data_IF_564952467841
#
_entry.id   IF_564952467841
#
_cell.length_a   1.000
_cell.length_b   1.000
_cell.length_c   1.000
_cell.angle_alpha   90.00
_cell.angle_beta   90.00
_cell.angle_gamma   90.00
#
_symmetry.space_group_name_H-M   'P 1'
#
loop_
_entity.id
_entity.type
_entity.pdbx_description
1 polymer ?
#
# COMPACT_ATOMS: atom_id res chain seq x y z
N UNK A 1 2.09 -10.37 4.21
CA UNK A 1 0.81 -10.57 4.54
C UNK A 1 0.03 -9.29 3.56
N UNK A 2 -0.56 -9.81 2.34
CA UNK A 2 -1.31 -8.72 1.71
C UNK A 2 -2.90 -8.52 2.79
N UNK A 3 -2.98 -6.98 3.12
CA UNK A 3 -4.09 -6.82 4.11
C UNK A 3 -4.86 -5.91 3.34
N UNK A 4 -4.46 -4.68 2.39
CA UNK A 4 -5.26 -4.22 1.96
C UNK A 4 -6.20 -3.77 0.94
N UNK A 5 -6.93 -3.49 1.22
CA UNK A 5 -8.28 -3.89 0.50
C UNK A 5 -8.78 -2.37 -0.27
N UNK A 6 -8.94 -2.71 -1.47
CA UNK A 6 -8.49 -1.43 -2.27
C UNK A 6 -10.00 -1.86 -3.78
N UNK A 7 -10.84 -0.91 -3.64
CA UNK A 7 -11.45 -1.03 -4.69
C UNK A 7 -11.45 -0.30 -5.94
N UNK A 8 -11.44 -0.42 -7.28
CA UNK A 8 -11.14 0.29 -8.56
C UNK A 8 -12.47 0.57 -9.01
N UNK A 9 -13.16 1.19 -9.72
CA UNK A 9 -13.93 1.60 -10.42
C UNK A 9 -13.61 2.55 -11.75
N UNK A 10 -13.62 1.51 -12.73
CA UNK A 10 -12.93 2.91 -13.98
C UNK A 10 -13.43 3.72 -14.42
N UNK A 11 -15.31 3.55 -14.10
CA UNK A 11 -16.14 5.07 -14.13
C UNK A 11 -15.97 5.81 -15.86
N UNK A 12 -16.13 5.49 -16.76
CA UNK A 12 -16.09 5.68 -18.34
C UNK A 12 -14.24 6.79 -18.16
N UNK A 13 -13.76 6.19 -17.45
CA UNK A 13 -12.32 7.63 -17.59
C UNK A 13 -11.77 8.30 -16.34
N UNK A 14 -12.73 8.25 -15.86
CA UNK A 14 -13.42 9.15 -14.20
C UNK A 14 -12.86 7.93 -12.99
N UNK A 15 -12.02 7.15 -13.18
CA UNK A 15 -12.28 6.62 -12.45
C UNK A 15 -11.84 6.33 -10.29
N UNK A 16 -12.80 5.91 -9.77
CA UNK A 16 -12.98 6.14 -8.16
C UNK A 16 -12.64 4.86 -7.81
N UNK A 17 -11.82 5.29 -6.71
CA UNK A 17 -11.05 4.46 -6.08
C UNK A 17 -10.76 4.63 -4.25
N UNK A 18 -11.61 3.07 -3.64
CA UNK A 18 -12.00 3.52 -2.11
C UNK A 18 -10.60 2.53 -1.50
N UNK A 19 -10.43 2.93 -0.60
CA UNK A 19 -10.17 2.10 0.66
C UNK A 19 -10.85 1.28 1.25
N UNK A 20 -10.65 0.23 2.05
CA UNK A 20 -11.86 -0.11 2.78
C UNK A 20 -11.27 -0.76 3.81
N UNK A 21 -11.89 -1.38 5.37
CA UNK A 21 -11.52 -2.06 6.33
C UNK A 21 -12.01 -3.25 5.32
N UNK A 22 -13.31 -3.82 4.69
CA UNK A 22 -13.65 -5.06 4.31
C UNK A 22 -13.31 -5.92 2.81
N UNK A 23 -13.62 -7.05 3.07
CA UNK A 23 -13.22 -7.64 2.24
C UNK A 23 -14.88 -8.12 1.70
N UNK A 24 -15.14 -9.03 0.64
CA UNK A 24 -16.44 -9.03 0.02
C UNK A 24 -16.73 -10.62 0.17
N UNK A 25 -17.01 -10.61 1.94
CA UNK A 25 -17.62 -11.85 2.66
C UNK A 25 -18.97 -11.37 3.01
N UNK A 26 -20.12 -11.70 2.86
CA UNK A 26 -21.14 -11.67 3.79
C UNK A 26 -21.38 -11.22 4.92
N UNK A 27 -20.00 -11.79 5.47
CA UNK A 27 -20.32 -11.70 7.19
C UNK A 27 -19.71 -10.21 7.26
N UNK A 28 -18.82 -9.16 6.27
CA UNK A 28 -18.92 -7.30 6.69
C UNK A 28 -19.89 -7.11 6.05
N UNK A 29 -20.46 -7.17 4.89
CA UNK A 29 -21.97 -6.17 4.50
C UNK A 29 -22.79 -6.69 5.92
N UNK A 30 -23.17 -7.41 6.48
CA UNK A 30 -24.16 -7.69 6.90
C UNK A 30 -24.09 -7.54 8.66
N UNK A 31 -22.83 -7.91 8.67
CA UNK A 31 -22.60 -8.83 10.74
C UNK A 31 -21.56 -7.52 10.92
N UNK A 32 -21.02 -6.66 10.27
CA UNK A 32 -19.99 -6.16 10.68
C UNK A 32 -20.17 -4.64 10.31
N UNK A 33 -19.50 -3.75 11.65
CA UNK A 33 -19.52 -1.69 11.12
C UNK A 33 -18.06 -2.50 10.31
N UNK A 34 -18.21 -1.92 9.16
CA UNK A 34 -17.20 -1.53 8.60
C UNK A 34 -16.44 0.07 7.56
N UNK A 35 -15.85 0.34 7.28
CA UNK A 35 -15.37 1.11 6.74
C UNK A 35 -15.01 1.24 4.98
N UNK A 36 -15.38 2.40 3.70
CA UNK A 36 -15.20 2.63 2.51
C UNK A 36 -14.69 4.13 2.63
N UNK A 37 -13.65 4.44 2.06
CA UNK A 37 -13.76 5.79 1.87
C UNK A 37 -12.77 6.15 0.76
N UNK A 38 -13.43 7.00 -0.26
CA UNK A 38 -12.92 7.32 -1.03
C UNK A 38 -11.24 8.08 -1.23
N UNK A 39 -9.88 7.76 -2.00
CA UNK A 39 -9.42 8.38 -2.25
C UNK A 39 -9.60 9.91 -3.37
N UNK A 40 -9.67 11.18 -2.66
CA UNK A 40 -10.38 12.22 -3.82
C UNK A 40 -8.76 13.20 -4.26
N UNK A 41 -8.18 13.16 -3.75
CA UNK A 41 -7.12 13.82 -3.67
C UNK A 41 -5.92 13.06 -4.57
N UNK A 42 -5.52 14.14 -5.87
CA UNK A 42 -5.13 13.79 -6.94
C UNK A 42 -3.91 13.25 -7.00
N UNK A 43 -2.59 13.50 -5.99
CA UNK A 43 -1.25 12.71 -6.22
C UNK A 43 -1.95 11.28 -5.60
N UNK A 44 -2.30 10.86 -4.34
CA UNK A 44 -2.72 9.79 -3.77
C UNK A 44 -3.29 8.97 -4.79
N UNK A 45 -4.31 9.51 -5.62
CA UNK A 45 -5.48 8.80 -6.81
C UNK A 45 -4.22 8.43 -7.82
N UNK A 46 -3.33 9.04 -8.45
CA UNK A 46 -2.24 8.80 -9.27
C UNK A 46 -1.73 8.06 -8.87
N UNK A 47 -0.84 8.04 -7.66
CA UNK A 47 -0.19 7.05 -7.56
C UNK A 47 -0.86 5.76 -7.34
N UNK A 48 -1.96 5.23 -6.72
CA UNK A 48 -2.94 4.35 -7.08
C UNK A 48 -2.79 3.30 -8.12
N UNK A 49 -3.19 4.12 -9.18
CA UNK A 49 -3.40 3.80 -10.80
C UNK A 49 -1.91 3.58 -11.40
N UNK A 50 -1.04 4.65 -11.33
CA UNK A 50 -0.04 4.51 -11.93
C UNK A 50 1.19 3.77 -11.67
N UNK A 51 0.93 3.08 -10.28
CA UNK A 51 2.78 2.70 -9.22
C UNK A 51 1.69 1.44 -8.33
N UNK A 52 1.07 1.75 -7.67
CA UNK A 52 0.59 0.58 -6.10
C UNK A 52 -0.35 -0.46 -7.17
N UNK A 53 -1.38 0.15 -7.99
CA UNK A 53 -2.23 -1.29 -8.51
C UNK A 53 -1.52 -2.02 -9.92
N UNK A 54 -0.82 -1.34 -10.75
CA UNK A 54 0.17 -2.13 -11.44
C UNK A 54 1.11 -3.11 -10.98
N UNK A 55 1.51 -2.44 -10.22
CA UNK A 55 3.10 -3.20 -9.45
C UNK A 55 2.62 -4.15 -9.01
N UNK A 56 1.41 -4.36 -8.20
CA UNK A 56 0.57 -5.58 -7.48
C UNK A 56 0.44 -6.62 -8.61
N UNK A 57 -0.47 -6.09 -9.95
CA UNK A 57 -1.24 -6.89 -10.62
C UNK A 57 -0.29 -7.76 -11.90
N UNK A 58 0.91 -6.90 -11.68
CA UNK A 58 1.99 -7.37 -12.54
C UNK A 58 3.11 -8.09 -11.54
N UNK A 59 3.11 -8.59 -10.59
CA UNK A 59 3.84 -9.06 -9.93
C UNK A 59 4.17 -10.38 -10.46
N UNK A 60 5.08 -11.10 -11.26
CA UNK A 60 5.81 -12.01 -12.03
C UNK A 60 6.14 -13.16 -11.02
N UNK A 61 6.54 -13.24 -9.68
CA UNK A 61 7.52 -13.88 -8.75
C UNK A 61 7.06 -14.11 -7.69
N UNK A 62 5.77 -13.96 -7.00
CA UNK A 62 5.24 -14.37 -5.88
C UNK A 62 3.98 -14.30 -5.92
N UNK A 63 3.22 -13.48 -7.45
CA UNK A 63 1.88 -13.45 -7.87
C UNK A 63 1.62 -15.47 -7.66
N UNK A 64 0.46 -15.92 -7.61
CA UNK A 64 0.00 -16.96 -7.55
C UNK A 64 -1.44 -17.03 -8.77
N UNK A 65 -2.12 -17.19 -10.18
CA UNK A 65 -3.13 -16.95 -10.98
C UNK A 65 -3.88 -18.21 -10.13
N UNK A 66 -5.37 -18.04 -9.73
CA UNK A 66 -6.37 -18.88 -9.06
C UNK A 66 -7.14 -18.87 -10.77
N UNK A 67 -7.28 -20.77 -10.56
CA UNK A 67 -7.46 -21.30 -11.98
C UNK A 67 -9.15 -22.27 -11.97
N UNK A 68 -10.36 -21.81 -13.03
CA UNK A 68 -10.99 -22.25 -12.89
C UNK A 68 -11.34 -23.14 -11.93
N UNK A 69 -10.84 -24.33 -11.65
CA UNK A 69 -10.69 -26.20 -11.18
C UNK A 69 -10.64 -25.12 -9.13
N UNK A 70 -10.15 -24.03 -9.07
CA UNK A 70 -9.75 -23.64 -7.54
C UNK A 70 -8.04 -23.86 -7.11
N UNK A 71 -7.31 -24.47 -8.19
CA UNK A 71 -5.83 -24.60 -8.32
C UNK A 71 -5.19 -23.30 -8.75
N UNK A 72 -3.92 -23.35 -7.72
CA UNK A 72 -3.04 -21.89 -7.91
C UNK A 72 -1.82 -22.32 -8.58
N UNK A 73 -1.65 -21.41 -9.84
CA UNK A 73 -0.57 -21.73 -10.95
C UNK A 73 0.45 -20.34 -10.30
N UNK A 74 1.99 -20.67 -9.87
CA UNK A 74 2.61 -19.52 -9.53
C UNK A 74 2.70 -19.06 -10.72
N UNK A 75 2.94 -17.68 -11.25
CA UNK A 75 3.44 -16.65 -12.06
C UNK A 75 5.01 -17.25 -12.07
N UNK A 76 5.45 -16.63 -13.41
CA UNK A 76 6.94 -16.29 -13.45
C UNK A 76 7.57 -15.75 -14.80
N UNK A 77 8.70 -14.82 -14.21
CA UNK A 77 8.59 -13.67 -15.71
C UNK A 77 9.02 -14.52 -17.20
N UNK A 78 8.84 -14.64 -17.53
CA UNK A 78 9.33 -14.38 -19.54
C UNK A 78 10.42 -15.00 -19.24
N UNK A 79 11.16 -15.64 -20.14
CA UNK A 79 12.62 -15.86 -20.33
C UNK A 79 13.19 -14.24 -20.74
N UNK A 80 14.05 -13.69 -20.30
CA UNK A 80 14.77 -12.58 -20.18
C UNK A 80 13.74 -11.52 -20.29
N UNK A 81 12.96 -11.26 -19.48
CA UNK A 81 11.97 -10.46 -18.93
C UNK A 81 12.46 -9.81 -17.72
N UNK A 82 12.06 -8.93 -17.41
CA UNK A 82 12.53 -8.02 -15.97
C UNK A 82 11.74 -8.98 -15.26
N UNK A 83 12.38 -9.06 -13.87
CA UNK A 83 12.02 -9.39 -12.82
C UNK A 83 10.74 -8.23 -12.27
N UNK A 84 9.56 -8.81 -11.57
CA UNK A 84 8.64 -7.99 -11.19
C UNK A 84 8.28 -8.94 -9.74
N UNK A 85 8.67 -8.01 -8.91
CA UNK A 85 8.35 -8.08 -7.59
C UNK A 85 7.62 -6.70 -6.75
N UNK A 86 6.32 -6.96 -5.96
CA UNK A 86 5.69 -5.88 -5.82
C UNK A 86 6.18 -5.18 -4.41
N UNK A 87 6.10 -6.11 -3.38
CA UNK A 87 7.27 -5.93 -2.10
C UNK A 87 8.15 -5.08 -2.05
N UNK A 88 9.19 -5.96 -3.05
CA UNK A 88 10.80 -5.61 -3.49
C UNK A 88 10.54 -4.24 -3.82
N UNK A 89 9.80 -3.88 -4.64
CA UNK A 89 9.37 -2.75 -5.06
C UNK A 89 9.12 -1.37 -4.31
N UNK A 90 8.16 -1.49 -3.31
CA UNK A 90 7.56 -0.95 -2.35
C UNK A 90 8.14 -0.45 -1.46
N UNK A 91 9.44 -1.60 -1.00
CA UNK A 91 10.41 -1.11 0.00
C UNK A 91 11.29 -0.60 -0.53
N UNK A 92 11.93 -0.37 -1.74
CA UNK A 92 13.21 0.70 -2.42
C UNK A 92 12.42 1.69 -2.23
N UNK A 93 11.20 1.86 -2.89
CA UNK A 93 10.42 3.52 -3.38
C UNK A 93 10.09 3.66 -1.33
N UNK A 94 10.16 3.21 -0.64
CA UNK A 94 9.62 3.34 0.87
C UNK A 94 11.18 4.02 1.36
N UNK A 95 12.53 3.21 1.04
CA UNK A 95 13.84 4.16 1.51
C UNK A 95 14.15 4.93 0.88
N UNK A 96 13.69 5.09 -0.64
CA UNK A 96 14.29 6.51 -1.70
C UNK A 96 13.52 7.41 -1.20
N UNK A 97 12.24 7.62 -0.59
CA UNK A 97 11.56 8.39 0.20
C UNK A 97 11.83 9.05 1.01
N UNK A 98 12.67 7.86 1.78
CA UNK A 98 13.17 7.99 3.11
C UNK A 98 14.08 9.17 3.00
N UNK A 99 15.43 8.69 1.84
CA UNK A 99 16.57 9.25 2.06
C UNK A 99 16.26 10.63 1.31
N UNK A 100 15.52 10.83 0.26
CA UNK A 100 15.34 11.71 -0.18
C UNK A 100 14.23 13.33 0.89
N UNK A 101 14.09 12.65 1.82
CA UNK A 101 13.49 13.61 2.73
C UNK A 101 14.09 13.91 4.04
N UNK A 102 15.26 12.95 4.43
CA UNK A 102 16.30 13.14 4.83
C UNK A 102 17.35 13.96 4.41
N UNK A 103 17.42 14.12 3.28
CA UNK A 103 18.67 14.90 2.68
C UNK A 103 18.23 16.23 2.57
N UNK A 104 16.61 16.76 2.46
CA UNK A 104 15.66 17.69 1.99
C UNK A 104 15.90 19.09 3.76
N UNK A 105 15.89 17.67 4.36
CA UNK A 105 15.87 17.91 5.92
C UNK A 105 17.02 18.64 6.52
N UNK A 106 18.57 17.67 6.12
CA UNK A 106 19.56 18.56 6.37
C UNK A 106 19.88 19.42 5.44
N UNK A 107 19.47 19.86 4.56
CA UNK A 107 19.54 21.09 3.77
C UNK A 107 18.29 22.45 4.40
N UNK A 108 17.20 22.23 5.07
CA UNK A 108 16.50 23.20 5.74
C UNK A 108 17.07 23.92 6.95
N UNK A 109 18.05 23.17 7.44
CA UNK A 109 18.77 23.42 8.63
C UNK A 109 18.29 23.86 9.83
N UNK A 110 16.30 23.14 9.87
CA UNK A 110 15.72 23.14 10.62
C UNK A 110 16.41 22.12 11.58
N UNK A 111 16.78 21.90 13.25
CA UNK A 111 17.02 21.06 13.72
C UNK A 111 16.17 20.57 14.73
N UNK A 112 14.84 19.20 14.62
CA UNK A 112 14.17 18.95 15.35
C UNK A 112 15.13 18.52 16.80
N UNK A 113 14.42 19.19 17.74
CA UNK A 113 14.83 18.80 19.41
C UNK A 113 13.37 17.90 19.48
N UNK A 114 13.84 16.44 20.12
CA UNK A 114 12.72 15.43 20.39
C UNK A 114 12.71 16.35 21.95
N UNK A 115 11.26 16.03 21.84
CA UNK A 115 10.35 16.62 23.43
C UNK A 115 11.04 15.36 24.27
N UNK A 116 11.73 15.26 25.12
CA UNK A 116 12.46 14.42 26.24
C UNK A 116 10.94 14.47 27.44
N UNK A 117 9.90 13.69 27.02
CA UNK A 117 8.89 13.08 27.99
C UNK A 117 9.73 13.19 29.98
N UNK A 118 9.26 13.94 30.73
CA UNK A 118 9.71 14.06 32.09
C UNK A 118 8.74 13.14 32.42
N UNK A 119 9.52 12.02 32.67
CA UNK A 119 9.70 10.76 33.44
C UNK A 119 8.73 11.10 34.99
N UNK A 120 7.47 11.36 34.73
CA UNK A 120 6.48 11.80 36.02
C UNK A 120 7.16 10.36 37.05
N UNK A 121 8.26 10.74 37.93
CA UNK A 121 8.63 10.27 39.16
C UNK A 121 6.99 10.43 40.15
N UNK A 122 6.10 10.28 40.01
CA UNK A 122 5.31 9.52 40.62
C UNK A 122 5.67 8.09 41.80
N UNK A 123 6.42 8.06 42.66
CA UNK A 123 6.64 7.13 43.53
C UNK A 123 5.47 6.94 43.89
N UNK A 124 5.27 5.43 43.41
CA UNK A 124 4.17 4.70 44.44
C UNK A 124 4.31 4.27 45.69
N UNK A 125 3.58 4.78 46.36
CA UNK A 125 3.81 4.33 47.91
C UNK A 125 2.91 3.47 47.92
#
# INVERSE_FOLDING_TARGET
LEHSRVYYFENAGQADIYLSSADWMPRNFYRRVEIAFPIDAPGPREEMVNDILPSLLNDQVKARELQPDGSYVRLHPAEGAARSQAQLHFRERSRQARKAAAELQAASGVKLIPIKAKRDQRKRA
#
